data_IF_086626522100
#
_entry.id   IF_086626522100
#
_cell.length_a   1.000
_cell.length_b   1.000
_cell.length_c   1.000
_cell.angle_alpha   90.00
_cell.angle_beta   90.00
_cell.angle_gamma   90.00
#
_symmetry.space_group_name_H-M   'P 1'
#
loop_
_entity.id
_entity.type
_entity.pdbx_description
1 polymer ?
#
# COMPACT_ATOMS: atom_id res chain seq x y z
N UNK A 1 -1.38 0.55 -2.96
CA UNK A 1 -1.97 -0.52 -3.98
C UNK A 1 -3.08 -1.01 -2.82
N UNK A 2 -4.33 -1.12 -3.15
CA UNK A 2 -5.45 -1.91 -2.42
C UNK A 2 -5.93 -2.54 -3.48
N UNK A 3 -6.27 -4.07 -2.76
CA UNK A 3 -7.15 -5.06 -2.84
C UNK A 3 -8.71 -4.56 -2.82
N UNK A 4 -9.27 -4.70 -4.23
CA UNK A 4 -10.78 -4.07 -4.43
C UNK A 4 -11.94 -4.76 -3.76
N UNK A 5 -11.85 -6.30 -3.94
CA UNK A 5 -12.73 -7.00 -2.92
C UNK A 5 -13.20 -6.68 -1.42
N UNK A 6 -12.09 -5.56 -0.83
CA UNK A 6 -12.65 -5.19 0.70
C UNK A 6 -12.94 -4.45 0.73
N UNK A 7 -14.16 -3.76 1.06
CA UNK A 7 -14.66 -2.32 1.87
C UNK A 7 -13.53 -1.54 2.50
N UNK A 8 -13.84 -2.43 3.14
CA UNK A 8 -12.52 -1.68 4.68
C UNK A 8 -10.99 -1.59 4.25
N UNK A 9 -10.46 -2.20 3.38
CA UNK A 9 -9.13 -1.84 3.22
C UNK A 9 -9.17 -0.84 2.21
N UNK A 10 -9.96 -0.64 1.13
CA UNK A 10 -10.25 1.24 1.00
C UNK A 10 -10.61 1.90 1.87
N UNK A 11 -11.44 1.93 2.71
CA UNK A 11 -11.65 2.99 3.88
C UNK A 11 -10.64 3.45 4.27
N UNK A 12 -9.96 2.38 5.09
CA UNK A 12 -8.05 2.57 5.62
C UNK A 12 -7.07 2.96 4.68
N UNK A 13 -7.16 2.98 2.96
CA UNK A 13 -6.57 3.53 2.80
C UNK A 13 -6.67 5.13 2.58
N UNK A 14 -7.69 5.35 2.75
CA UNK A 14 -8.63 6.57 2.28
C UNK A 14 -8.24 7.31 3.55
N UNK A 15 -8.13 6.44 5.19
CA UNK A 15 -7.58 7.04 6.22
C UNK A 15 -6.77 7.26 6.49
N UNK A 16 -5.54 6.39 5.96
CA UNK A 16 -4.27 6.66 5.89
C UNK A 16 -3.02 7.75 5.23
N UNK A 17 -3.96 7.58 3.59
CA UNK A 17 -4.03 8.83 2.92
C UNK A 17 -4.44 10.17 3.21
N UNK A 18 -5.56 10.34 3.91
CA UNK A 18 -5.93 11.65 4.43
C UNK A 18 -5.06 12.06 5.54
N UNK A 19 -4.05 11.26 6.42
CA UNK A 19 -3.33 11.18 7.89
C UNK A 19 -2.08 11.65 6.81
N UNK A 20 -1.61 10.99 6.00
CA UNK A 20 -0.56 11.32 5.54
C UNK A 20 -0.02 13.02 4.86
N UNK A 21 -1.40 12.84 4.00
CA UNK A 21 -1.87 13.85 3.71
C UNK A 21 -1.74 15.48 4.07
N UNK A 22 -2.17 15.64 5.39
CA UNK A 22 -2.15 16.58 6.90
C UNK A 22 -1.25 16.48 7.79
N UNK A 23 -0.34 15.57 7.40
CA UNK A 23 1.25 15.34 7.80
C UNK A 23 2.49 16.11 7.13
N UNK A 24 1.86 16.31 6.00
CA UNK A 24 2.46 17.22 4.63
C UNK A 24 2.93 16.38 3.53
N UNK A 25 2.88 14.93 3.42
CA UNK A 25 3.41 13.91 2.24
C UNK A 25 2.44 13.70 1.18
N UNK A 26 3.43 13.69 -0.13
CA UNK A 26 2.47 13.59 -1.57
C UNK A 26 1.80 12.03 -1.34
N UNK A 27 0.44 11.54 -1.12
CA UNK A 27 0.04 10.39 -1.29
C UNK A 27 -0.82 10.19 -2.46
N UNK A 28 -0.61 8.98 -3.49
CA UNK A 28 -1.13 8.90 -4.20
C UNK A 28 -1.76 7.49 -4.80
N UNK A 29 -2.40 6.86 -5.45
CA UNK A 29 -2.47 5.60 -5.80
C UNK A 29 -1.99 4.97 -6.90
N UNK A 30 -1.25 4.19 -6.39
CA UNK A 30 -0.09 3.49 -7.50
C UNK A 30 -1.08 2.49 -8.29
N UNK A 31 -1.38 3.02 -9.36
CA UNK A 31 -2.54 1.58 -10.40
C UNK A 31 -2.13 1.78 -11.90
N UNK A 32 -0.96 2.17 -12.02
CA UNK A 32 0.08 1.62 -13.27
C UNK A 32 1.68 1.73 -12.98
N UNK A 33 2.64 1.20 -13.92
CA UNK A 33 4.20 1.97 -13.34
C UNK A 33 4.44 2.68 -13.71
N UNK A 34 3.67 3.75 -14.65
CA UNK A 34 4.17 5.27 -14.65
C UNK A 34 3.71 6.20 -13.06
N UNK A 35 2.95 5.99 -12.74
CA UNK A 35 3.03 6.41 -11.26
C UNK A 35 3.92 6.15 -9.92
N UNK A 36 4.71 5.28 -10.24
CA UNK A 36 5.94 5.06 -9.38
C UNK A 36 7.06 5.63 -9.58
N UNK A 37 7.41 6.70 -10.17
CA UNK A 37 8.53 7.54 -10.47
C UNK A 37 8.50 8.74 -9.08
N UNK A 38 9.52 8.70 -8.84
CA UNK A 38 9.96 9.94 -7.13
C UNK A 38 9.45 9.35 -6.45
N UNK A 39 8.83 8.36 -5.89
CA UNK A 39 7.58 7.35 -4.46
C UNK A 39 9.26 7.26 -4.15
N UNK A 40 9.15 7.62 -2.58
CA UNK A 40 9.43 7.29 -1.17
C UNK A 40 9.13 6.06 -0.09
N UNK A 41 8.22 5.55 -0.48
CA UNK A 41 7.45 4.45 -0.18
C UNK A 41 6.64 3.81 -0.95
N UNK A 42 6.17 2.59 -1.11
CA UNK A 42 4.69 2.17 -1.21
C UNK A 42 3.93 1.38 -0.26
N UNK A 43 3.05 1.49 0.25
CA UNK A 43 2.34 1.36 0.84
C UNK A 43 1.06 0.13 0.41
N UNK A 44 0.86 -1.27 0.29
CA UNK A 44 0.13 -2.09 0.32
C UNK A 44 -0.76 -2.74 1.36
N UNK A 45 -1.95 -2.24 1.40
CA UNK A 45 -3.07 -2.51 2.09
C UNK A 45 -4.09 -3.52 1.61
N UNK A 46 -3.28 -5.02 2.15
CA UNK A 46 -3.98 -7.15 1.77
C UNK A 46 -3.08 -7.46 1.82
N UNK A 47 -2.97 -8.86 1.40
CA UNK A 47 -2.08 -9.79 1.54
C UNK A 47 -1.25 -9.94 0.75
N UNK A 48 -0.54 -10.99 0.53
CA UNK A 48 0.80 -11.34 -0.11
C UNK A 48 0.73 -11.19 -1.47
N UNK A 49 -0.77 -10.89 -2.10
CA UNK A 49 -0.86 -10.95 -3.92
C UNK A 49 -0.99 -9.30 -3.95
N UNK A 50 -1.70 -8.50 -2.94
CA UNK A 50 -1.23 -6.95 -2.73
C UNK A 50 -0.15 -6.25 -2.76
N UNK A 51 0.82 -7.30 -2.23
CA UNK A 51 2.21 -6.54 -2.11
C UNK A 51 3.02 -7.14 -3.17
N UNK A 52 2.86 -8.17 -3.82
CA UNK A 52 3.31 -8.35 -4.93
C UNK A 52 2.95 -7.64 -6.40
N UNK A 53 1.77 -7.29 -5.90
CA UNK A 53 1.14 -6.91 -7.44
C UNK A 53 1.95 -5.18 -7.44
N UNK A 54 2.13 -4.89 -5.97
CA UNK A 54 2.61 -3.75 -5.64
C UNK A 54 4.26 -3.41 -6.42
N UNK A 55 4.92 -4.44 -6.22
CA UNK A 55 6.41 -4.80 -6.28
C UNK A 55 6.67 -4.96 -7.63
N UNK A 56 5.12 -5.38 -8.35
CA UNK A 56 5.63 -5.68 -10.08
C UNK A 56 4.99 -4.53 -10.36
N UNK A 57 4.31 -3.26 -9.81
CA UNK A 57 3.95 -1.83 -10.49
C UNK A 57 5.12 -0.95 -10.10
N UNK A 58 6.47 -1.34 -9.21
CA UNK A 58 7.46 -0.90 -9.07
C UNK A 58 8.31 -1.09 -10.36
N UNK A 59 8.24 -2.06 -11.36
CA UNK A 59 8.84 -2.18 -12.71
C UNK A 59 10.44 -2.09 -12.47
N UNK A 60 11.25 -2.47 -11.19
CA UNK A 60 12.83 -2.95 -10.64
C UNK A 60 12.76 -1.33 -9.90
N UNK A 61 12.27 -0.43 -9.90
CA UNK A 61 12.58 0.95 -9.07
C UNK A 61 12.76 0.53 -7.69
N UNK A 62 13.79 0.68 -7.26
CA UNK A 62 14.28 0.76 -5.72
C UNK A 62 13.72 1.10 -4.68
N UNK A 63 11.93 1.07 -5.03
CA UNK A 63 11.53 1.60 -3.67
C UNK A 63 10.83 0.63 -2.70
N UNK A 64 10.84 1.32 -1.31
CA UNK A 64 10.46 0.11 -0.45
C UNK A 64 9.18 -0.03 -0.05
N UNK A 65 8.94 -1.13 -0.16
CA UNK A 65 7.62 -1.79 -0.03
C UNK A 65 7.08 -2.07 1.50
N UNK A 66 5.97 -0.88 1.88
CA UNK A 66 5.42 -1.66 3.39
C UNK A 66 3.67 -2.37 2.82
N UNK A 67 4.12 -3.47 3.89
CA UNK A 67 2.15 -4.27 3.29
C UNK A 67 1.97 -4.54 5.17
N UNK A 68 0.63 -4.00 4.61
CA UNK A 68 -0.32 -3.98 5.75
C UNK A 68 -1.44 -5.25 5.73
N UNK A 69 -1.60 -5.76 6.59
CA UNK A 69 -2.31 -7.12 6.61
C UNK A 69 -3.86 -6.39 6.56
N UNK A 70 -4.89 -7.05 6.17
CA UNK A 70 -6.07 -7.17 6.23
C UNK A 70 -7.02 -8.09 6.34
N UNK A 71 -6.47 -9.11 7.02
CA UNK A 71 -6.72 -10.51 7.04
C UNK A 71 -6.19 -11.56 7.55
N UNK A 72 -6.15 -12.89 6.96
CA UNK A 72 -5.57 -13.86 7.84
C UNK A 72 -3.54 -13.55 7.42
N UNK A 73 -3.22 -13.43 8.71
CA UNK A 73 -1.71 -13.47 8.78
C UNK A 73 -1.32 -14.48 7.36
N UNK A 74 -0.76 -13.42 6.76
CA UNK A 74 0.17 -13.58 4.93
C UNK A 74 1.44 -13.71 5.51
N UNK A 75 2.49 -14.47 4.56
CA UNK A 75 4.03 -14.76 4.93
C UNK A 75 4.55 -13.51 4.63
N UNK A 76 4.35 -11.80 4.07
CA UNK A 76 5.35 -10.97 3.52
C UNK A 76 4.40 -9.72 4.09
N UNK A 77 3.24 -9.68 4.67
CA UNK A 77 2.72 -8.84 5.74
C UNK A 77 3.30 -8.87 6.69
N UNK A 78 3.58 -7.28 7.18
CA UNK A 78 4.67 -6.88 8.52
C UNK A 78 3.80 -6.21 9.17
N UNK A 79 2.43 -5.59 9.06
CA UNK A 79 1.74 -4.64 10.26
C UNK A 79 0.88 -5.19 9.98
N UNK A 80 -0.54 -5.51 11.24
CA UNK A 80 -1.93 -5.45 11.26
C UNK A 80 -2.57 -4.39 10.92
N UNK A 81 -3.80 -3.66 10.94
CA UNK A 81 -4.58 -2.59 10.90
C UNK A 81 -4.33 -1.77 12.46
N UNK A 82 -4.54 -2.69 13.69
CA UNK A 82 -4.30 -2.43 14.60
C UNK A 82 -3.07 -1.95 14.80
N UNK A 83 -2.07 -2.10 14.27
CA UNK A 83 -0.99 -1.22 14.61
C UNK A 83 -0.35 0.30 13.92
N UNK A 84 -1.08 0.56 13.19
CA UNK A 84 -0.79 1.83 12.41
C UNK A 84 -2.31 2.59 13.07
#
# INVERSE_FOLDING_TARGET
VVHEGREAAVVQADALGARLSSEGHEVRWLTDPGGADDLDLVVSLGGDGSILRAVNLLDGRPVPVLGVNFGQLGYLTSCEPEDV
#
